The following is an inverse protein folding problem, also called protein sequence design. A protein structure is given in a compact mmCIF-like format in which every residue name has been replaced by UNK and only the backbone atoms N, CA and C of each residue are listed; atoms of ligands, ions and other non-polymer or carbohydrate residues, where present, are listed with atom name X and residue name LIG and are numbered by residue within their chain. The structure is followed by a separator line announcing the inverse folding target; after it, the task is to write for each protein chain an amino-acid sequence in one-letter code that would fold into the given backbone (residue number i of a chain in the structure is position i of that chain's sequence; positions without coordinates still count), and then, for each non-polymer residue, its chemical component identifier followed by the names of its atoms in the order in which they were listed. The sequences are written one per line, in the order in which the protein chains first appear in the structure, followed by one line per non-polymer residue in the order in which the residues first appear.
data_IF_332829413224
#
_entry.id   IF_332829413224
#
_cell.length_a   1.000
_cell.length_b   1.000
_cell.length_c   1.000
_cell.angle_alpha   90.00
_cell.angle_beta   90.00
_cell.angle_gamma   90.00
#
_symmetry.space_group_name_H-M   'P 1'
#
loop_
_entity.id
_entity.type
_entity.pdbx_description
1 polymer ?
#
# COMPACT_ATOMS: atom_id res chain seq x y z
N UNK A 1 5.45 20.54 7.69
CA UNK A 1 4.55 19.15 7.22
C UNK A 1 3.51 19.44 6.46
N UNK A 2 3.44 18.74 5.72
CA UNK A 2 2.17 18.47 4.70
C UNK A 2 1.77 17.29 4.57
N UNK A 3 -0.02 17.61 4.87
CA UNK A 3 -0.84 16.77 4.98
C UNK A 3 -0.18 15.60 6.00
N UNK A 4 0.24 15.64 7.11
CA UNK A 4 0.65 15.05 8.05
C UNK A 4 2.23 14.04 7.54
N UNK A 5 2.58 13.96 6.89
CA UNK A 5 3.82 13.70 5.69
C UNK A 5 5.06 13.85 6.57
N UNK A 6 6.02 13.73 6.94
CA UNK A 6 7.24 13.85 7.85
C UNK A 6 8.40 13.82 6.87
N UNK A 7 8.95 12.99 5.79
CA UNK A 7 9.51 12.67 5.00
C UNK A 7 9.65 14.08 3.69
N UNK A 8 10.38 14.84 3.98
CA UNK A 8 10.44 15.56 2.68
C UNK A 8 10.56 15.37 1.12
N UNK A 9 11.23 13.75 0.94
CA UNK A 9 11.10 13.78 -0.75
C UNK A 9 9.70 13.14 -0.64
N UNK A 10 8.58 12.71 -0.03
CA UNK A 10 7.57 12.54 0.15
C UNK A 10 6.86 13.96 -0.30
N UNK A 11 7.03 14.80 0.76
CA UNK A 11 6.25 15.93 0.66
C UNK A 11 6.46 16.75 -0.74
N UNK A 12 7.80 16.34 -1.34
CA UNK A 12 7.67 17.21 -2.62
C UNK A 12 7.36 16.18 -3.81
N UNK A 13 7.24 15.24 -3.59
CA UNK A 13 6.10 14.04 -4.88
C UNK A 13 4.61 14.64 -4.07
N UNK A 14 4.24 14.20 -3.56
CA UNK A 14 2.69 14.74 -2.89
C UNK A 14 2.62 16.11 -3.69
N UNK A 15 3.50 16.71 -3.54
CA UNK A 15 2.91 18.52 -4.62
C UNK A 15 2.67 18.08 -5.95
N UNK A 16 3.82 17.32 -6.64
CA UNK A 16 3.91 16.89 -7.86
C UNK A 16 2.19 16.68 -8.15
N UNK A 17 1.09 15.71 -7.31
CA UNK A 17 0.30 14.88 -7.68
C UNK A 17 -0.69 16.16 -7.50
N UNK A 18 -0.92 17.02 -7.11
CA UNK A 18 -2.07 17.71 -7.27
C UNK A 18 -0.96 19.38 -6.85
N UNK A 19 -1.44 20.61 -7.73
CA UNK A 19 -1.17 21.90 -7.15
C UNK A 19 -1.71 22.51 -6.07
N UNK A 20 -3.38 22.17 -6.31
CA UNK A 20 -3.87 22.84 -5.48
C UNK A 20 -4.36 21.56 -3.61
N UNK A 21 -4.24 21.56 -2.94
CA UNK A 21 -4.74 20.62 -1.79
C UNK A 21 -6.02 21.34 -1.59
N UNK A 22 -7.09 20.32 -1.21
CA UNK A 22 -8.24 21.05 -0.56
C UNK A 22 -8.54 21.06 0.66
N UNK A 23 -9.09 22.35 1.43
CA UNK A 23 -9.19 22.34 2.22
C UNK A 23 -9.65 21.38 3.60
N UNK A 24 -10.72 20.78 3.31
CA UNK A 24 -11.28 19.70 3.86
C UNK A 24 -10.32 18.34 3.91
N UNK A 25 -9.38 18.16 3.21
CA UNK A 25 -8.62 17.19 3.38
C UNK A 25 -7.81 16.72 4.75
N UNK A 26 -7.43 17.96 5.22
CA UNK A 26 -6.95 17.77 6.65
C UNK A 26 -7.46 17.30 7.57
N UNK A 27 -9.08 17.33 7.78
CA UNK A 27 -10.45 17.10 8.89
C UNK A 27 -10.52 15.85 8.27
N UNK A 28 -10.18 15.20 7.55
CA UNK A 28 -10.50 13.46 6.92
C UNK A 28 -9.20 12.71 6.86
N UNK A 29 -8.02 13.71 7.19
CA UNK A 29 -6.65 13.25 7.74
C UNK A 29 -6.48 13.00 9.16
N UNK A 30 -6.57 13.70 9.83
CA UNK A 30 -7.16 14.18 11.34
C UNK A 30 -8.01 13.14 11.97
N UNK A 31 -7.61 12.08 12.26
CA UNK A 31 -8.58 10.70 12.25
C UNK A 31 -7.79 9.59 12.86
N UNK A 32 -8.38 8.80 14.18
CA UNK A 32 -7.24 7.81 14.65
C UNK A 32 -7.42 6.62 13.87
N UNK A 33 -7.79 6.39 12.78
CA UNK A 33 -7.93 5.05 11.77
C UNK A 33 -7.06 5.35 10.74
N UNK A 34 -7.08 7.23 10.18
CA UNK A 34 -5.86 7.17 9.15
C UNK A 34 -4.49 7.31 9.76
N UNK A 35 -4.60 8.18 11.62
CA UNK A 35 -3.03 7.88 11.57
C UNK A 35 -2.41 6.39 12.60
N UNK A 36 -3.21 5.31 12.08
CA UNK A 36 -2.43 4.48 12.25
C UNK A 36 -2.29 3.62 11.16
N UNK A 37 -2.16 4.47 9.90
CA UNK A 37 -1.83 3.91 8.53
C UNK A 37 -0.25 4.56 8.59
N UNK A 38 0.16 5.23 9.05
CA UNK A 38 1.32 5.55 9.53
C UNK A 38 2.28 4.78 9.93
N UNK A 39 1.70 3.77 10.64
CA UNK A 39 2.73 2.31 11.02
C UNK A 39 2.00 1.03 10.14
N UNK A 40 2.23 1.45 9.18
CA UNK A 40 1.42 0.27 8.15
C UNK A 40 2.53 0.56 6.71
N UNK A 41 3.87 -0.55 6.30
CA UNK A 41 4.53 -0.22 5.11
C UNK A 41 3.49 -0.56 3.90
N UNK A 42 4.23 0.20 3.02
CA UNK A 42 3.72 0.04 1.62
C UNK A 42 3.89 -1.15 0.92
N UNK A 43 5.09 -1.87 1.26
CA UNK A 43 6.03 -2.93 0.67
C UNK A 43 5.66 -4.45 1.94
N UNK A 44 4.59 -4.25 2.49
CA UNK A 44 4.66 -5.81 3.04
C UNK A 44 5.37 -6.36 3.76
N UNK A 45 6.28 -5.58 4.57
CA UNK A 45 7.01 -6.05 5.83
C UNK A 45 8.78 -6.46 5.10
N UNK A 46 8.82 -5.78 3.63
CA UNK A 46 9.88 -6.02 3.23
C UNK A 46 11.01 -5.13 4.01
N UNK A 47 10.57 -4.15 4.62
CA UNK A 47 11.74 -3.48 5.29
C UNK A 47 12.40 -3.90 7.24
N UNK A 48 11.83 -5.04 7.40
CA UNK A 48 12.39 -5.78 8.37
C UNK A 48 13.36 -7.10 8.14
N UNK A 49 13.90 -6.70 6.59
CA UNK A 49 14.95 -7.67 6.22
C UNK A 49 15.87 -6.64 5.37
N UNK A 50 17.33 -7.28 4.89
CA UNK A 50 18.37 -6.49 4.56
C UNK A 50 18.33 -7.34 2.71
N UNK A 51 17.13 -8.26 2.05
CA UNK A 51 17.17 -8.68 1.23
C UNK A 51 16.63 -7.79 -0.17
N UNK A 52 15.86 -6.45 0.47
CA UNK A 52 15.67 -5.54 -0.39
C UNK A 52 15.79 -3.72 -0.25
N UNK A 53 16.43 -3.32 -0.59
CA UNK A 53 16.63 -1.92 -0.19
C UNK A 53 15.87 -1.10 -0.60
N UNK A 54 15.57 0.00 0.97
CA UNK A 54 14.75 0.85 0.45
C UNK A 54 15.30 2.29 0.91
N UNK A 55 14.71 3.24 0.55
CA UNK A 55 15.41 4.25 0.71
C UNK A 55 15.01 5.12 2.43
N UNK A 56 13.65 4.78 2.68
CA UNK A 56 13.11 5.16 3.96
C UNK A 56 11.51 3.99 4.31
N UNK A 57 11.08 4.17 4.83
CA UNK A 57 9.87 3.45 6.01
C UNK A 57 8.81 4.49 4.97
N UNK A 58 8.37 3.57 3.82
CA UNK A 58 7.04 4.28 3.21
C UNK A 58 5.59 3.48 3.70
N UNK A 59 4.49 4.68 3.60
CA UNK A 59 3.25 3.78 5.00
C UNK A 59 2.07 4.22 3.68
N UNK A 60 0.99 3.33 4.32
CA UNK A 60 -0.20 3.46 3.75
C UNK A 60 -0.81 5.01 3.40
N UNK A 61 -0.57 5.56 4.72
CA UNK A 61 -0.91 6.65 5.13
C UNK A 61 -1.07 7.70 3.89
N UNK A 62 0.63 7.92 3.61
CA UNK A 62 1.37 8.54 2.31
C UNK A 62 0.66 7.88 1.06
N UNK A 63 0.73 6.68 1.16
CA UNK A 63 -0.22 6.64 -0.27
C UNK A 63 -1.55 6.92 -0.27
N UNK A 64 -2.18 6.93 0.67
CA UNK A 64 -3.43 6.65 0.76
C UNK A 64 -4.00 8.93 0.33
N UNK A 65 -2.52 9.40 1.06
CA UNK A 65 -3.00 10.72 0.59
C UNK A 65 -2.29 10.83 -1.00
N UNK A 66 -1.77 10.52 -1.53
CA UNK A 66 -1.07 10.15 -2.84
C UNK A 66 -2.40 10.61 -3.84
N UNK A 67 -2.95 8.79 -3.52
CA UNK A 67 -4.11 8.35 -4.05
C UNK A 67 -5.46 9.97 -4.14
N UNK A 68 -5.81 10.20 -2.67
CA UNK A 68 -6.53 10.80 -3.06
C UNK A 68 -6.41 12.25 -3.42
N UNK A 69 -5.28 12.74 -3.35
CA UNK A 69 -4.26 13.92 -4.52
C UNK A 69 -4.58 13.75 -6.22
N UNK A 70 -4.39 12.56 -6.32
CA UNK A 70 -4.25 12.43 -7.64
C UNK A 70 -5.98 12.12 -7.76
N UNK A 71 -6.88 11.60 -7.56
CA UNK A 71 -8.26 11.88 -7.59
C UNK A 71 -8.72 13.73 -7.80
N UNK A 72 -8.35 13.92 -6.64
CA UNK A 72 -9.02 15.44 -6.67
C UNK A 72 -7.96 16.49 -7.42
N UNK A 73 -7.01 15.79 -8.12
CA UNK A 73 -6.37 16.67 -9.46
C UNK A 73 -7.14 16.34 -10.73
N UNK A 74 -8.00 15.87 -10.58
CA UNK A 74 -8.46 15.34 -12.16
C UNK A 74 -10.06 15.11 -11.82
N UNK A 75 -10.32 15.56 -11.03
CA UNK A 75 -11.90 15.09 -10.56
C UNK A 75 -12.75 16.59 -10.05
N UNK A 76 -11.80 16.83 -8.84
CA UNK A 76 -12.34 18.18 -8.28
C UNK A 76 -13.41 17.60 -7.03
N UNK A 77 -13.98 16.59 -7.02
CA UNK A 77 -14.98 16.02 -6.70
C UNK A 77 -14.69 15.31 -4.84
N UNK A 78 -15.32 15.78 -4.05
CA UNK A 78 -14.70 15.77 -2.76
C UNK A 78 -15.11 14.25 -2.34
N UNK A 79 -16.10 13.65 -2.68
CA UNK A 79 -16.40 12.14 -2.61
C UNK A 79 -15.39 11.30 -3.08
N UNK A 80 -15.61 11.59 -4.25
CA UNK A 80 -14.18 10.10 -4.64
C UNK A 80 -13.05 10.05 -4.35
N UNK A 81 -12.65 11.89 -3.89
CA UNK A 81 -11.27 12.31 -3.21
C UNK A 81 -11.27 11.86 -1.88
N UNK A 82 -12.43 11.38 -1.17
CA UNK A 82 -12.62 10.65 0.24
C UNK A 82 -12.56 9.32 0.06
N UNK A 83 -13.28 8.92 -0.83
CA UNK A 83 -13.44 6.87 -1.14
C UNK A 83 -12.01 6.78 -1.66
N UNK A 84 -10.86 7.53 -2.74
CA UNK A 84 -9.60 7.41 -2.23
C UNK A 84 -8.83 7.43 -1.56
N UNK A 85 -8.81 8.55 -0.62
CA UNK A 85 -8.31 8.83 0.74
C UNK A 85 -8.60 7.35 1.77
N UNK A 86 -9.94 7.10 1.88
CA UNK A 86 -10.10 6.02 2.49
C UNK A 86 -9.93 4.59 2.09
N UNK A 87 -9.69 4.00 0.66
CA UNK A 87 -9.73 2.95 0.54
C UNK A 87 -8.87 1.84 0.71
N UNK A 88 -7.74 2.32 2.06
CA UNK A 88 -6.70 1.44 2.20
C UNK A 88 -6.72 1.29 4.50
N UNK A 89 -8.35 1.93 4.54
CA UNK A 89 -8.48 2.92 6.00
C UNK A 89 -8.28 1.71 6.88
N UNK A 90 -8.65 0.24 5.82
CA UNK A 90 -9.12 -1.08 6.79
C UNK A 90 -7.53 -2.08 6.90
N UNK A 91 -6.51 -1.52 6.06
CA UNK A 91 -5.46 -2.64 5.69
C UNK A 91 -4.66 -2.97 6.97
N UNK A 92 -4.38 -3.98 7.53
CA UNK A 92 -3.88 -4.81 8.73
C UNK A 92 -2.32 -4.68 8.76
N UNK A 93 -1.39 -4.99 9.68
CA UNK A 93 -0.02 -4.44 9.74
C UNK A 93 0.11 -6.00 8.83
N UNK A 94 1.84 -5.46 8.07
CA UNK A 94 2.09 -6.60 7.04
C UNK A 94 1.46 -6.78 6.16
N UNK A 95 0.11 -5.69 5.63
CA UNK A 95 -0.67 -5.64 4.25
C UNK A 95 -1.15 -7.24 3.72
N UNK A 96 -0.19 -7.32 2.77
CA UNK A 96 -0.75 -9.12 1.64
C UNK A 96 -0.04 -9.90 2.58
N UNK A 97 0.39 -9.51 3.96
CA UNK A 97 0.85 -10.70 4.41
C UNK A 97 -0.12 -11.80 5.00
N UNK A 98 -1.47 -10.79 5.25
CA UNK A 98 -2.59 -11.41 5.68
C UNK A 98 -3.52 -12.00 4.58
N UNK A 99 -3.47 -11.71 3.21
CA UNK A 99 -3.83 -12.35 2.17
C UNK A 99 -3.20 -14.22 2.11
N UNK A 100 -1.72 -13.95 2.35
CA UNK A 100 -0.88 -15.71 2.45
C UNK A 100 -1.65 -15.87 3.86
N UNK A 101 -1.40 -15.48 4.99
CA UNK A 101 -2.54 -16.02 5.73
C UNK A 101 -3.84 -17.13 5.95
N UNK A 102 -4.55 -16.13 5.03
CA UNK A 102 -6.02 -17.01 4.51
C UNK A 102 -6.09 -17.89 2.96
N UNK A 103 -4.67 -17.96 2.58
CA UNK A 103 -4.48 -18.81 1.77
C UNK A 103 -4.71 -18.28 0.24
N UNK A 104 -5.52 -16.81 0.58
CA UNK A 104 -5.80 -15.48 -0.43
C UNK A 104 -4.71 -14.94 -1.12
N UNK A 105 -3.88 -15.09 -1.74
CA UNK A 105 -2.56 -14.98 -2.37
C UNK A 105 -2.66 -14.37 -3.50
N UNK A 106 -3.55 -15.37 -4.54
CA UNK A 106 -3.56 -14.74 -6.08
C UNK A 106 -4.59 -13.54 -6.19
N UNK A 107 -5.74 -13.66 -5.25
CA UNK A 107 -6.63 -12.29 -5.26
C UNK A 107 -6.22 -11.09 -5.12
N UNK A 108 -5.70 -11.06 -3.11
CA UNK A 108 -5.52 -10.28 -2.59
C UNK A 108 -6.37 -9.24 -1.97
N UNK A 109 -7.27 -9.73 -2.18
CA UNK A 109 -8.82 -8.77 -1.86
C UNK A 109 -9.56 -8.81 -0.15
N UNK A 110 -8.15 -9.65 1.02
CA UNK A 110 -8.84 -9.42 2.45
C UNK A 110 -8.67 -8.28 2.88
N UNK A 111 -7.77 -6.98 2.82
CA UNK A 111 -7.00 -5.59 3.39
C UNK A 111 -8.22 -5.23 2.91
N UNK A 112 -9.23 -5.00 2.05
CA UNK A 112 -9.78 -4.05 1.84
C UNK A 112 -11.63 -4.20 2.19
N UNK A 113 -11.86 -5.31 2.78
CA UNK A 113 -13.10 -6.25 3.43
C UNK A 113 -13.73 -5.50 4.66
N UNK A 114 -12.72 -4.88 5.45
CA UNK A 114 -13.25 -4.30 6.69
C UNK A 114 -13.75 -2.66 6.18
N UNK A 115 -13.29 -2.32 5.11
CA UNK A 115 -13.53 -0.71 4.83
C UNK A 115 -14.73 0.03 5.29
N UNK A 116 -15.84 -0.69 5.12
CA UNK A 116 -17.19 -0.03 5.43
C UNK A 116 -17.34 0.15 6.96
N UNK A 117 -16.90 -1.38 7.44
CA UNK A 117 -17.08 -1.51 9.12
C UNK A 117 -15.89 -0.79 9.59
N UNK A 118 -15.33 -0.08 9.24
CA UNK A 118 -13.89 0.55 9.89
C UNK A 118 -14.11 2.12 9.71
N UNK A 119 -15.21 2.44 8.71
CA UNK A 119 -15.84 3.85 8.76
C UNK A 119 -17.13 3.91 9.21
N UNK A 120 -17.70 2.71 9.14
CA UNK A 120 -19.18 2.76 9.92
C UNK A 120 -18.40 3.07 11.57
N UNK A 121 -17.87 2.44 12.01
CA UNK A 121 -17.57 2.42 13.23
C UNK A 121 -16.71 3.83 14.20
N UNK A 122 -16.31 4.34 13.15
CA UNK A 122 -15.15 5.51 13.48
C UNK A 122 -16.57 6.98 13.61
N UNK A 123 -16.30 7.37 15.24
CA UNK A 123 -17.32 8.27 14.95
C UNK A 123 -16.88 9.74 14.55
N UNK A 124 -16.23 9.90 14.68
CA UNK A 124 -15.13 10.80 14.19
C UNK A 124 -15.27 10.80 12.41
N UNK A 125 -14.93 10.10 11.33
CA UNK A 125 -15.64 10.36 9.76
C UNK A 125 -16.93 10.17 9.85
N UNK A 126 -17.85 9.34 10.98
CA UNK A 126 -19.36 9.53 10.64
C UNK A 126 -19.71 10.91 11.33
N UNK A 127 -19.11 11.58 12.10
CA UNK A 127 -19.05 13.17 12.00
C UNK A 127 -19.01 13.74 11.41
N UNK A 128 -17.87 13.54 10.22
CA UNK A 128 -17.59 14.71 8.92
C UNK A 128 -18.58 14.73 7.90
N UNK A 129 -18.92 12.94 7.70
CA UNK A 129 -19.83 12.81 6.63
C UNK A 129 -21.16 13.41 6.54
N UNK A 130 -21.51 13.43 8.05
CA UNK A 130 -23.10 13.71 8.31
C UNK A 130 -23.07 15.49 8.09
N UNK A 131 -22.14 15.91 8.57
CA UNK A 131 -21.95 17.48 8.71
C UNK A 131 -21.76 17.91 6.80
N UNK A 132 -20.97 17.26 6.21
CA UNK A 132 -20.96 17.47 4.92
C UNK A 132 -21.98 16.39 3.88
N UNK A 133 -23.11 16.02 4.48
CA UNK A 133 -23.83 15.00 3.82
C UNK A 133 -23.83 14.49 2.55
N UNK A 134 -22.65 13.38 3.59
CA UNK A 134 -22.18 12.54 2.27
C UNK A 134 -22.61 11.05 3.08
N UNK A 135 -23.51 10.33 2.18
CA UNK A 135 -23.49 8.70 2.76
C UNK A 135 -22.53 7.63 2.63
N UNK A 136 -22.24 6.94 3.52
CA UNK A 136 -21.14 5.58 3.98
C UNK A 136 -20.83 5.44 2.53
N UNK A 137 -22.19 4.83 1.59
CA UNK A 137 -21.97 4.07 0.58
C UNK A 137 -21.25 4.89 -0.63
N UNK A 138 -20.93 6.22 -0.78
CA UNK A 138 -20.57 7.23 -1.26
C UNK A 138 -19.18 7.10 -1.67
N UNK A 139 -18.66 6.36 -0.57
CA UNK A 139 -17.03 6.59 0.07
C UNK A 139 -16.59 5.06 0.66
N UNK A 140 -17.26 4.05 0.83
CA UNK A 140 -17.01 3.20 1.44
C UNK A 140 -16.38 1.88 0.09
N UNK A 141 -16.65 2.29 -0.73
CA UNK A 141 -16.66 1.18 -2.16
C UNK A 141 -15.81 2.38 -2.86
N UNK A 142 -14.16 2.34 -3.26
CA UNK A 142 -13.77 3.38 -4.31
C UNK A 142 -13.65 2.89 -6.12
N UNK A 143 -13.75 1.19 -6.06
CA UNK A 143 -14.26 1.22 -7.17
C UNK A 143 -15.70 1.86 -8.28
N UNK A 144 -16.10 2.21 -7.40
CA UNK A 144 -17.53 3.26 -8.13
C UNK A 144 -17.45 4.36 -8.95
N UNK A 145 -16.12 4.51 -8.66
CA UNK A 145 -15.30 5.57 -9.14
C UNK A 145 -14.14 5.44 -10.54
N UNK A 146 -14.16 5.15 -11.32
CA UNK A 146 -12.89 4.91 -12.39
C UNK A 146 -12.04 5.36 -12.44
N UNK A 147 -11.78 6.54 -11.90
CA UNK A 147 -10.25 7.86 -11.85
C UNK A 147 -9.76 7.11 -10.39
N UNK A 148 -10.50 6.85 -9.31
CA UNK A 148 -10.03 6.22 -8.35
C UNK A 148 -9.70 4.89 -8.48
N UNK A 149 -10.30 3.86 -8.18
CA UNK A 149 -9.89 2.90 -9.19
C UNK A 149 -10.65 2.04 -9.95
N UNK A 150 -10.37 1.10 -11.66
CA UNK A 150 -10.93 0.29 -12.12
C UNK A 150 -10.38 -0.85 -12.41
N UNK A 151 -10.75 -1.81 -13.68
CA UNK A 151 -9.93 -2.89 -13.51
C UNK A 151 -8.82 -2.77 -14.57
N UNK A 152 -8.31 -3.95 -14.09
CA UNK A 152 -6.91 -4.12 -14.68
C UNK A 152 -7.25 -4.36 -16.11
N UNK A 153 -5.79 -3.94 -17.00
CA UNK A 153 -4.98 -3.14 -16.97
C UNK A 153 -4.75 -1.81 -16.98
N UNK A 154 -6.06 -1.03 -16.82
CA UNK A 154 -6.45 0.49 -16.91
C UNK A 154 -5.56 0.71 -15.58
N UNK A 155 -5.09 2.47 -16.04
CA UNK A 155 -4.93 2.91 -15.04
C UNK A 155 -5.87 3.93 -14.11
N UNK A 156 -5.43 3.37 -13.08
CA UNK A 156 -6.65 4.14 -11.66
C UNK A 156 -5.18 5.10 -10.90
N UNK A 157 -5.82 6.22 -10.31
CA UNK A 157 -5.11 7.11 -9.06
C UNK A 157 -4.58 5.84 -8.21
N UNK A 158 -5.05 4.90 -8.09
CA UNK A 158 -4.14 3.71 -6.98
C UNK A 158 -3.17 2.95 -7.69
N UNK A 159 -3.22 2.55 -8.79
CA UNK A 159 -2.46 2.17 -9.32
C UNK A 159 -1.27 3.20 -10.13
N UNK A 160 -1.38 4.37 -10.36
CA UNK A 160 -0.66 5.26 -10.45
C UNK A 160 0.20 5.21 -9.51
N UNK A 161 -0.50 5.48 -8.33
CA UNK A 161 0.24 6.23 -7.07
C UNK A 161 1.26 5.19 -6.53
N UNK A 162 0.86 3.77 -6.12
CA UNK A 162 1.47 2.95 -5.64
C UNK A 162 3.23 2.78 -6.67
N UNK A 163 2.81 2.70 -8.34
CA UNK A 163 3.71 2.30 -8.99
C UNK A 163 4.30 3.31 -9.10
N UNK A 164 4.25 5.04 -8.90
CA UNK A 164 5.10 5.76 -8.65
C UNK A 164 6.06 6.11 -7.44
N UNK A 165 5.34 6.13 -6.06
CA UNK A 165 5.56 5.96 -4.77
C UNK A 165 6.49 4.66 -4.19
N UNK A 166 6.81 3.65 -4.74
CA UNK A 166 7.11 2.38 -4.64
C UNK A 166 8.21 2.65 -5.65
N UNK A 167 8.18 3.25 -6.47
CA UNK A 167 9.36 3.22 -7.76
C UNK A 167 10.28 4.07 -6.86
N UNK A 168 9.62 5.41 -6.95
CA UNK A 168 10.57 6.33 -5.81
C UNK A 168 11.23 6.17 -4.60
N UNK A 169 10.60 4.98 -3.95
CA UNK A 169 11.34 4.55 -2.84
C UNK A 169 12.43 3.34 -2.36
N UNK A 170 11.76 2.60 -3.53
CA UNK A 170 12.38 0.97 -3.83
C UNK A 170 13.38 1.26 -5.06
N UNK A 171 14.31 0.78 -5.08
CA UNK A 171 15.15 0.54 -6.64
C UNK A 171 15.14 1.72 -7.34
N UNK A 172 14.98 2.81 -7.56
CA UNK A 172 15.07 4.32 -7.85
C UNK A 172 14.90 3.37 -9.12
N UNK A 173 13.86 3.44 -9.23
CA UNK A 173 13.38 2.92 -10.20
C UNK A 173 12.55 3.95 -11.02
N UNK A 174 11.88 4.94 -10.45
CA UNK A 174 11.84 6.98 -10.56
C UNK A 174 12.39 7.38 -9.70
N UNK A 175 12.40 9.14 -9.85
CA UNK A 175 12.95 10.19 -9.30
C UNK A 175 11.98 11.13 -9.83
N UNK A 176 11.95 12.27 -8.36
CA UNK A 176 11.38 13.27 -8.41
C UNK A 176 10.95 13.88 -10.19
N UNK A 177 11.98 14.10 -10.76
CA UNK A 177 12.26 14.94 -11.78
C UNK A 177 11.35 13.88 -13.21
N UNK A 178 11.60 12.52 -13.29
CA UNK A 178 11.17 11.48 -14.17
C UNK A 178 9.29 11.45 -13.39
N UNK A 179 9.01 11.72 -12.03
CA UNK A 179 7.80 11.79 -11.83
C UNK A 179 7.29 13.12 -12.14
N UNK A 180 7.69 14.16 -11.95
CA UNK A 180 7.11 15.26 -12.64
C UNK A 180 6.51 15.74 -14.05
N UNK A 181 7.57 15.23 -14.68
CA UNK A 181 7.16 15.34 -16.09
C UNK A 181 6.41 14.16 -16.64
N UNK A 182 6.69 12.57 -16.20
CA UNK A 182 5.36 11.90 -16.74
C UNK A 182 4.18 12.11 -16.00
N UNK A 183 4.22 12.98 -14.82
CA UNK A 183 2.68 12.95 -13.78
C UNK A 183 2.25 14.32 -15.06
N UNK A 184 3.19 15.54 -15.34
CA UNK A 184 2.31 16.05 -16.30
C UNK A 184 1.26 16.29 -17.50
N UNK A 185 2.59 14.66 -18.35
CA UNK A 185 2.00 14.42 -19.42
C UNK A 185 0.36 13.18 -19.14
N UNK A 186 -0.37 13.61 -18.38
CA UNK A 186 -1.39 12.16 -17.91
C UNK A 186 -2.61 13.42 -17.87
N UNK A 187 -3.73 13.15 -18.72
CA UNK A 187 -5.27 13.88 -18.23
C UNK A 187 -6.33 12.54 -18.32
N UNK A 188 -7.40 13.14 -18.36
CA UNK A 188 -8.61 12.08 -18.28
C UNK A 188 -8.97 12.05 -19.71
N UNK A 189 -8.95 10.94 -20.42
CA UNK A 189 -9.15 10.41 -21.81
C UNK A 189 -10.33 9.78 -21.98
N UNK A 190 -10.88 9.70 -22.89
CA UNK A 190 -12.40 8.37 -23.14
C UNK A 190 -11.06 6.85 -23.66
N UNK A 191 -11.69 5.81 -22.73
CA UNK A 191 -11.44 4.73 -23.76
C UNK A 191 -12.81 4.59 -24.62
N UNK A 192 -12.48 3.13 -25.46
CA UNK A 192 -13.26 2.40 -25.95
C UNK A 192 -14.99 2.37 -25.52
N UNK A 193 -14.89 2.02 -24.05
CA UNK A 193 -16.53 2.20 -23.69
C UNK A 193 -17.09 4.01 -23.64
N UNK A 194 -16.61 5.20 -23.99
CA UNK A 194 -16.32 6.26 -23.50
C UNK A 194 -16.44 6.34 -22.19
N UNK A 195 -16.00 5.89 -21.56
CA UNK A 195 -15.68 6.23 -19.86
C UNK A 195 -14.62 6.93 -19.58
N UNK A 196 -14.68 7.45 -18.46
CA UNK A 196 -13.08 8.41 -18.16
C UNK A 196 -12.61 7.26 -17.80
N UNK A 197 -11.07 7.72 -18.27
CA UNK A 197 -10.06 6.90 -17.49
C UNK A 197 -8.68 8.13 -18.06
N UNK A 198 -7.82 7.26 -16.72
CA UNK A 198 -6.06 7.76 -16.36
C UNK A 198 -5.23 7.36 -18.05
N UNK A 199 -4.63 8.52 -18.62
CA UNK A 199 -3.72 8.33 -19.64
C UNK A 199 -2.69 9.38 -19.89
N UNK A 200 -1.76 8.71 -21.32
CA UNK A 200 -0.93 9.81 -21.40
C UNK A 200 -1.29 10.31 -22.56
N UNK A 201 -1.16 11.58 -22.58
CA UNK A 201 -1.39 12.05 -23.78
C UNK A 201 0.10 12.02 -24.52
N UNK A 202 0.89 11.50 -24.58
CA UNK A 202 2.58 11.47 -25.63
C UNK A 202 2.80 9.79 -25.34
N UNK A 203 2.74 9.01 -26.55
CA UNK A 203 3.20 7.71 -26.92
C UNK A 203 4.70 7.76 -26.27
N UNK A 204 5.66 8.24 -26.37
CA UNK A 204 6.33 8.27 -25.47
C UNK A 204 6.97 8.33 -24.16
N UNK A 205 6.16 9.26 -23.73
CA UNK A 205 5.96 9.32 -22.05
C UNK A 205 5.29 8.08 -21.58
N UNK A 206 4.28 7.40 -22.43
CA UNK A 206 3.59 6.02 -21.76
C UNK A 206 4.45 4.95 -21.67
N UNK A 207 5.10 5.01 -22.90
CA UNK A 207 6.47 3.86 -23.12
C UNK A 207 7.79 4.08 -21.73
N UNK A 208 7.78 4.96 -21.47
CA UNK A 208 9.34 5.51 -20.41
C UNK A 208 8.28 5.27 -18.84
N UNK A 209 7.06 5.29 -19.04
CA UNK A 209 6.35 5.20 -17.82
C UNK A 209 6.47 3.60 -17.82
N UNK A 210 5.90 2.88 -18.94
CA UNK A 210 5.53 1.39 -18.90
C UNK A 210 7.52 0.40 -18.62
N UNK A 211 8.64 1.28 -19.10
CA UNK A 211 9.44 0.71 -19.31
C UNK A 211 10.32 0.83 -17.56
N UNK A 212 9.77 1.97 -16.80
CA UNK A 212 10.07 1.91 -15.32
C UNK A 212 9.44 1.59 -14.68
N UNK A 213 7.88 1.13 -14.67
CA UNK A 213 7.06 0.44 -14.17
C UNK A 213 7.46 -0.89 -13.84
N UNK A 214 7.70 -1.71 -15.35
CA UNK A 214 8.34 -2.92 -15.40
C UNK A 214 9.48 -3.56 -14.53
N UNK A 215 10.84 -2.31 -13.85
CA UNK A 215 11.16 -2.62 -12.83
C UNK A 215 10.72 -3.12 -11.48
N UNK A 216 9.88 -2.59 -11.11
CA UNK A 216 8.63 -2.73 -9.69
C UNK A 216 7.84 -4.45 -10.36
N UNK A 217 7.75 -4.52 -11.08
CA UNK A 217 6.94 -5.68 -11.40
C UNK A 217 7.86 -6.87 -11.42
N UNK A 218 8.99 -6.72 -12.03
CA UNK A 218 10.25 -7.68 -11.13
C UNK A 218 10.25 -7.84 -10.14
N UNK A 219 10.06 -6.73 -9.18
CA UNK A 219 10.92 -6.94 -8.04
C UNK A 219 9.51 -7.29 -7.22
N UNK A 220 8.65 -7.30 -7.14
CA UNK A 220 7.49 -8.01 -6.43
C UNK A 220 6.91 -8.74 -6.94
N UNK A 221 6.54 -9.08 -8.28
CA UNK A 221 5.50 -10.07 -8.94
C UNK A 221 6.68 -11.28 -9.43
N UNK A 222 7.55 -11.19 -9.49
CA UNK A 222 8.01 -12.65 -10.34
C UNK A 222 9.54 -12.64 -9.26
N UNK A 223 10.20 -12.21 -8.05
CA UNK A 223 10.80 -12.26 -7.26
C UNK A 223 10.86 -13.36 -6.15
N UNK A 224 11.61 -14.42 -6.25
CA UNK A 224 11.73 -15.32 -5.09
C UNK A 224 11.94 -14.72 -3.16
N UNK A 225 12.96 -13.87 -3.20
CA UNK A 225 12.83 -12.96 -2.26
C UNK A 225 11.73 -12.17 -1.59
N UNK A 226 10.93 -11.76 -2.32
CA UNK A 226 9.48 -11.27 -2.50
C UNK A 226 8.97 -12.62 -1.41
N UNK A 227 8.65 -13.60 -2.35
CA UNK A 227 7.72 -14.49 -2.13
C UNK A 227 8.65 -15.32 -0.66
N UNK A 228 9.28 -15.35 0.08
CA UNK A 228 10.24 -15.56 0.79
C UNK A 228 9.85 -14.84 1.76
N UNK A 229 9.94 -13.59 1.70
CA UNK A 229 9.63 -12.45 2.95
C UNK A 229 8.35 -12.94 3.27
N UNK A 230 7.21 -12.89 2.44
CA UNK A 230 5.94 -13.19 2.53
C UNK A 230 5.67 -14.54 3.00
N UNK A 231 5.94 -15.66 2.84
CA UNK A 231 5.91 -16.90 2.97
C UNK A 231 6.79 -17.14 5.10
N UNK A 232 7.98 -16.13 4.97
CA UNK A 232 8.43 -15.87 6.97
C UNK A 232 7.43 -14.97 7.16
N UNK A 233 6.68 -14.27 6.97
CA UNK A 233 5.92 -13.03 8.03
C UNK A 233 4.81 -14.03 8.19
N UNK A 234 4.25 -14.77 7.07
CA UNK A 234 3.21 -15.61 7.21
C UNK A 234 3.25 -16.66 8.26
N UNK A 235 4.52 -17.47 8.08
CA UNK A 235 4.98 -18.73 9.07
C UNK A 235 5.26 -18.06 10.66
N UNK A 236 5.77 -16.96 10.61
CA UNK A 236 5.94 -16.00 11.80
C UNK A 236 4.72 -15.97 12.82
N UNK A 237 3.82 -15.31 12.05
CA UNK A 237 2.86 -14.87 12.60
C UNK A 237 1.51 -15.77 12.78
N UNK A 238 1.53 -16.92 12.29
CA UNK A 238 0.79 -18.21 12.53
C UNK A 238 1.48 -18.76 13.99
N UNK A 239 2.91 -18.69 13.86
CA UNK A 239 3.03 -19.43 14.98
C UNK A 239 2.80 -18.79 16.47
N UNK A 240 3.12 -17.24 16.10
CA UNK A 240 2.60 -16.33 16.99
C UNK A 240 0.90 -16.86 17.53
N UNK A 241 -0.41 -16.93 16.62
CA UNK A 241 -1.16 -16.60 17.04
C UNK A 241 -1.27 -17.81 17.69
N UNK A 242 -0.76 -19.20 17.11
CA UNK A 242 -0.90 -20.31 17.70
C UNK A 242 -0.42 -20.70 19.19
N UNK A 243 0.45 -19.92 19.63
CA UNK A 243 1.00 -19.61 20.85
C UNK A 243 0.03 -18.56 21.42
N UNK A 244 -0.53 -17.82 21.02
CA UNK A 244 -1.70 -16.74 21.67
C UNK A 244 -0.87 -15.99 21.93
N UNK A 245 0.51 -15.26 21.44
CA UNK A 245 1.12 -14.19 21.39
C UNK A 245 0.48 -13.13 20.98
N UNK A 246 -0.23 -13.17 19.95
CA UNK A 246 -1.01 -12.55 19.07
C UNK A 246 -2.72 -13.23 18.70
N UNK A 247 -3.65 -12.23 18.67
CA UNK A 247 -4.57 -12.49 17.85
C UNK A 247 -4.48 -11.98 16.34
N UNK A 248 -5.90 -12.40 15.22
CA UNK A 248 -5.80 -11.64 14.04
C UNK A 248 -6.23 -10.31 14.28
N UNK A 249 -6.92 -9.91 15.44
CA UNK A 249 -7.49 -8.88 15.73
C UNK A 249 -6.42 -7.62 15.89
N UNK A 250 -5.44 -8.13 16.29
CA UNK A 250 -4.29 -7.72 16.53
C UNK A 250 -3.39 -7.36 15.19
N UNK A 251 -3.94 -7.70 14.33
CA UNK A 251 -3.06 -7.00 12.93
C UNK A 251 -3.97 -5.94 12.51
N UNK A 252 -4.97 -5.96 12.63
CA UNK A 252 -6.05 -4.56 12.45
C UNK A 252 -5.88 -3.68 13.92
N UNK A 253 -5.63 -4.00 14.82
CA UNK A 253 -5.05 -2.43 15.68
C UNK A 253 -3.95 -2.40 16.22
N UNK A 254 -2.98 -2.79 16.29
CA UNK A 254 -1.29 -2.47 16.43
C UNK A 254 -0.63 -1.97 14.94
N UNK A 255 0.33 -1.37 15.13
CA UNK A 255 1.39 -0.51 13.83
C UNK A 255 2.17 -2.05 13.83
N UNK A 256 2.69 -2.44 12.87
CA UNK A 256 3.94 -3.46 12.42
C UNK A 256 5.10 -3.32 12.98
N UNK A 257 5.69 -1.96 13.86
CA UNK A 257 6.47 -1.93 14.88
C UNK A 257 5.82 -2.37 16.24
N UNK A 258 4.71 -2.00 16.70
CA UNK A 258 4.26 -3.09 17.62
C UNK A 258 4.17 -4.20 17.90
N UNK A 259 3.70 -5.38 16.56
CA UNK A 259 3.76 -6.30 16.17
C UNK A 259 5.19 -6.75 16.45
N UNK A 260 5.92 -6.43 15.35
CA UNK A 260 7.40 -6.54 16.03
C UNK A 260 8.28 -6.35 17.22
N UNK A 261 7.98 -5.36 18.12
CA UNK A 261 8.24 -5.56 19.26
C UNK A 261 7.69 -6.71 20.50
N UNK A 262 6.29 -6.97 19.86
CA UNK A 262 5.76 -8.17 20.67
C UNK A 262 6.90 -9.69 19.89
N UNK A 263 7.52 -9.87 19.12
CA UNK A 263 7.94 -10.42 18.25
C UNK A 263 9.31 -10.63 19.02
N UNK A 264 9.80 -9.09 18.94
CA UNK A 264 11.29 -9.55 19.64
C UNK A 264 11.33 -9.67 21.01
N UNK A 265 10.22 -9.53 21.90
CA UNK A 265 9.91 -9.57 23.37
C UNK A 265 9.27 -11.28 23.29
N UNK A 266 9.11 -12.19 22.64
CA UNK A 266 8.61 -13.28 22.79
C UNK A 266 9.17 -14.34 23.66
N UNK A 267 8.39 -14.96 24.63
CA UNK A 267 9.33 -16.01 25.51
C UNK A 267 9.73 -17.27 24.97
N UNK A 268 9.34 -17.18 23.88
CA UNK A 268 9.55 -18.27 22.70
C UNK A 268 10.62 -17.91 21.97
N UNK A 269 11.81 -18.39 22.12
CA UNK A 269 13.45 -18.38 21.39
C UNK A 269 13.22 -18.50 20.26
N UNK A 270 12.23 -19.58 19.64
CA UNK A 270 12.77 -20.10 18.27
C UNK A 270 11.93 -19.03 17.30
N UNK A 271 11.28 -18.01 17.88
CA UNK A 271 10.35 -17.13 17.09
C UNK A 271 11.57 -15.96 17.06
N UNK A 272 11.88 -15.42 18.22
CA UNK A 272 13.37 -14.59 18.16
C UNK A 272 14.20 -14.95 17.33
N UNK A 273 14.77 -15.93 17.54
CA UNK A 273 16.10 -16.66 16.41
C UNK A 273 15.43 -16.22 14.84
N UNK A 274 14.69 -16.82 14.72
CA UNK A 274 14.08 -17.01 13.56
C UNK A 274 13.94 -15.27 13.03
N UNK A 275 13.68 -14.66 13.86
CA UNK A 275 13.33 -12.86 13.69
C UNK A 275 14.30 -12.29 13.38
N UNK A 276 15.35 -12.68 14.07
CA UNK A 276 16.46 -12.36 14.23
C UNK A 276 17.83 -12.58 12.93
N UNK A 277 17.54 -14.30 12.39
CA UNK A 277 17.90 -14.58 11.48
C UNK A 277 17.61 -13.55 9.89
N UNK A 278 16.16 -13.45 9.67
CA UNK A 278 15.44 -12.96 8.91
C UNK A 278 16.05 -11.19 8.51
N UNK A 279 16.39 -10.56 9.67
CA UNK A 279 15.85 -9.18 10.21
C UNK A 279 17.31 -8.74 9.56
N UNK A 280 18.33 -9.59 9.53
CA UNK A 280 19.49 -10.17 8.84
C UNK A 280 20.11 -10.28 7.64
N UNK A 281 19.51 -10.77 6.99
CA UNK A 281 19.77 -11.98 5.97
C UNK A 281 19.86 -10.84 4.99
N UNK A 282 20.73 -10.71 4.19
CA UNK A 282 21.27 -9.59 2.78
C UNK A 282 21.06 -10.53 1.78
N UNK A 283 20.99 -11.75 1.45
CA UNK A 283 21.12 -12.59 0.18
C UNK A 283 20.42 -14.06 0.30
N UNK A 284 19.75 -14.41 -0.50
CA UNK A 284 18.91 -16.01 -0.54
C UNK A 284 20.20 -16.62 -1.78
N UNK A 285 20.55 -17.57 -1.10
CA UNK A 285 21.40 -18.77 -1.79
C UNK A 285 20.45 -20.15 -2.04
N UNK A 286 20.37 -20.45 -3.58
CA UNK A 286 19.89 -21.62 -3.55
C UNK A 286 20.54 -22.89 -3.56
N UNK A 287 20.37 -23.62 -2.63
CA UNK A 287 21.16 -24.90 -2.14
C UNK A 287 20.69 -26.18 -2.82
N UNK A 288 21.35 -25.93 -3.65
CA UNK A 288 20.92 -27.58 -4.66
C UNK A 288 20.98 -28.74 -3.56
N UNK A 289 20.58 -29.37 -2.89
CA UNK A 289 20.96 -30.18 -2.43
C UNK A 289 20.34 -31.83 -3.57
N UNK A 290 21.31 -32.29 -3.88
CA UNK A 290 21.50 -33.13 -5.00
C UNK A 290 20.38 -34.32 -4.55
N UNK A 291 19.94 -34.65 -2.78
CA UNK A 291 19.62 -35.72 -1.83
C UNK A 291 18.25 -35.07 -1.67
N UNK A 292 17.06 -35.67 -2.53
CA UNK A 292 15.54 -35.48 -2.35
C UNK A 292 15.01 -34.14 -1.34
N UNK A 293 14.73 -33.08 -2.16
CA UNK A 293 13.98 -32.15 -2.60
C UNK A 293 12.67 -32.92 -2.27
N UNK A 294 11.74 -33.40 -1.48
CA UNK A 294 10.05 -33.94 -1.24
C UNK A 294 9.64 -32.16 -1.63
N UNK A 295 9.88 -31.38 -1.95
CA UNK A 295 8.89 -30.11 -2.35
C UNK A 295 7.64 -30.48 -2.56
N UNK A 296 7.07 -30.64 -1.28
CA UNK A 296 5.37 -30.51 -1.23
C UNK A 296 4.81 -29.50 -1.03
N UNK A 297 5.31 -28.43 -2.06
CA UNK A 297 4.60 -27.28 -2.14
C UNK A 297 3.81 -27.33 -4.01
N UNK A 298 2.84 -28.07 -3.88
CA UNK A 298 1.45 -27.51 -4.41
C UNK A 298 0.98 -26.62 -3.74
#
# INVERSE_FOLDING_TARGET
MYLGVENEEIERYLKILSKDCPDFLEEYLDVPEMERLKGISMVSACEYTQLIEHKFFHTRYEHSVGVALIVWNFTKDKKQTIAGLYHDISTPSFSHVVDYLHGDYEKQETTEALTQTVIKNSKEIMNLLNRDNIKLEEISDYHIYPIADNDSPKLSADRLEYTLSDGLVTQNAFDLESIERIYNDISILKNEEKEDEIGFNTKKIAEEYIDRASIMWHLFSGNCENNMIMQFWTDILRKMAKEKYITEDDLYKYSEKEIVDKIKNCPNSEINDAFNIFSNTKKLVEVMNILKINIAYQ
#
